data_IF_120566156296
#
_entry.id   IF_120566156296
#
_cell.length_a   1.000
_cell.length_b   1.000
_cell.length_c   1.000
_cell.angle_alpha   90.00
_cell.angle_beta   90.00
_cell.angle_gamma   90.00
#
_symmetry.space_group_name_H-M   'P 1'
#
loop_
_entity.id
_entity.type
_entity.pdbx_description
1 polymer ?
#
# COMPACT_ATOMS: atom_id res chain seq x y z
N UNK A 1 14.38 -47.13 33.96
CA UNK A 1 14.27 -45.24 33.85
C UNK A 1 14.58 -45.36 32.26
N UNK A 2 13.65 -44.59 31.79
CA UNK A 2 13.71 -43.73 30.49
C UNK A 2 12.28 -42.77 30.33
N UNK A 3 13.28 -41.63 30.54
CA UNK A 3 12.64 -39.96 30.87
C UNK A 3 12.13 -40.08 29.03
N UNK A 4 10.87 -40.00 28.65
CA UNK A 4 10.23 -39.17 27.45
C UNK A 4 10.58 -37.48 27.53
N UNK A 5 11.74 -37.12 26.85
CA UNK A 5 11.09 -35.94 26.50
C UNK A 5 9.77 -34.73 25.68
N UNK A 6 9.56 -33.86 26.15
CA UNK A 6 8.19 -33.52 25.02
C UNK A 6 9.12 -32.60 23.87
N UNK A 7 8.48 -33.42 22.92
CA UNK A 7 9.02 -32.98 21.80
C UNK A 7 8.43 -31.38 21.16
N UNK A 8 8.87 -30.15 21.56
CA UNK A 8 8.15 -28.86 20.91
C UNK A 8 7.98 -28.85 19.44
N UNK A 9 6.40 -29.08 19.41
CA UNK A 9 6.11 -28.97 17.76
C UNK A 9 6.29 -27.75 17.79
N UNK A 10 7.65 -27.40 16.63
CA UNK A 10 6.92 -26.14 15.95
C UNK A 10 5.96 -25.73 15.05
N UNK A 11 4.61 -24.92 15.55
CA UNK A 11 4.21 -24.80 14.94
C UNK A 11 4.05 -23.19 13.77
N UNK A 12 4.21 -23.71 12.82
CA UNK A 12 4.47 -23.01 11.42
C UNK A 12 3.69 -21.87 11.95
N UNK A 13 4.30 -20.55 12.58
CA UNK A 13 3.70 -19.26 12.53
C UNK A 13 3.49 -18.75 10.98
N UNK A 14 2.79 -19.31 10.52
CA UNK A 14 1.79 -18.84 9.16
C UNK A 14 1.72 -16.85 9.48
N UNK A 15 2.24 -15.69 9.24
CA UNK A 15 2.52 -14.64 9.60
C UNK A 15 0.98 -14.51 9.03
N UNK A 16 0.16 -13.99 10.25
CA UNK A 16 -1.35 -13.91 9.78
C UNK A 16 -1.14 -12.27 9.03
N UNK A 17 -1.45 -12.16 7.96
CA UNK A 17 -1.41 -10.93 7.13
C UNK A 17 -2.91 -10.82 7.43
N UNK A 18 -2.70 -9.64 8.14
CA UNK A 18 -4.58 -8.27 7.97
C UNK A 18 -4.96 -8.11 6.60
N UNK A 19 -5.79 -8.95 6.33
CA UNK A 19 -6.87 -8.27 4.96
C UNK A 19 -6.32 -6.33 4.99
N UNK A 20 -6.62 -6.10 5.78
CA UNK A 20 -6.83 -4.19 6.36
C UNK A 20 -5.40 -4.19 6.29
N UNK A 21 -4.12 -4.54 6.85
CA UNK A 21 -3.11 -4.26 6.65
C UNK A 21 -2.94 -4.09 5.24
N UNK A 22 -2.86 -5.23 4.17
CA UNK A 22 -2.37 -5.62 3.25
C UNK A 22 -2.89 -4.36 1.74
N UNK A 23 -4.35 -4.27 2.37
CA UNK A 23 -5.22 -3.18 1.57
C UNK A 23 -4.29 -1.71 1.84
N UNK A 24 -4.22 -1.08 2.90
CA UNK A 24 -3.51 -0.39 2.81
C UNK A 24 -2.29 0.26 2.66
N UNK A 25 -1.66 -0.94 2.50
CA UNK A 25 0.32 -1.04 1.73
C UNK A 25 -0.14 -0.88 0.11
N UNK A 26 -1.64 -1.58 -0.43
CA UNK A 26 -1.61 -1.39 -2.08
C UNK A 26 -1.93 0.00 -2.26
N UNK A 27 -2.84 0.37 -1.37
CA UNK A 27 -3.49 2.11 -1.54
C UNK A 27 -1.58 3.27 -1.15
N UNK A 28 -1.50 2.39 -0.31
CA UNK A 28 -0.19 3.36 -0.81
C UNK A 28 0.32 3.21 -1.75
N UNK A 29 0.76 2.24 -2.48
CA UNK A 29 1.46 1.69 -3.34
C UNK A 29 0.86 2.66 -4.76
N UNK A 30 -0.21 2.95 -4.35
CA UNK A 30 -1.01 3.62 -5.59
C UNK A 30 -0.84 4.72 -5.65
N UNK A 31 -0.75 5.88 -4.65
CA UNK A 31 -0.31 6.86 -4.46
C UNK A 31 0.75 7.19 -4.59
N UNK A 32 1.75 6.67 -4.39
CA UNK A 32 3.25 6.82 -5.03
C UNK A 32 3.41 6.79 -6.70
N UNK A 33 2.35 6.22 -6.95
CA UNK A 33 2.70 5.27 -8.43
C UNK A 33 2.18 6.26 -9.39
N UNK A 34 1.10 6.92 -8.83
CA UNK A 34 0.59 7.88 -9.40
C UNK A 34 1.25 9.53 -9.44
N UNK A 35 2.25 9.58 -8.10
CA UNK A 35 3.22 10.66 -8.34
C UNK A 35 4.15 10.27 -9.20
N UNK A 36 4.98 9.50 -9.51
CA UNK A 36 5.76 8.81 -10.49
C UNK A 36 5.47 8.93 -12.23
N UNK A 37 3.86 8.04 -12.25
CA UNK A 37 3.36 8.25 -14.10
C UNK A 37 3.14 9.92 -14.26
N UNK A 38 2.65 11.02 -13.61
CA UNK A 38 2.81 11.73 -13.74
C UNK A 38 3.96 12.91 -14.15
N UNK A 39 5.25 12.58 -12.93
CA UNK A 39 6.61 12.81 -13.85
C UNK A 39 6.98 12.64 -14.68
N UNK A 40 7.18 10.96 -14.66
CA UNK A 40 7.56 10.24 -15.60
C UNK A 40 6.74 10.46 -17.32
N UNK A 41 6.14 10.72 -17.07
CA UNK A 41 5.47 11.31 -18.37
C UNK A 41 5.39 12.64 -18.84
N UNK A 42 5.52 13.33 -17.59
CA UNK A 42 6.07 15.24 -18.36
C UNK A 42 4.41 15.77 -18.18
N UNK A 43 3.39 15.62 -16.83
CA UNK A 43 2.37 15.72 -17.22
C UNK A 43 2.08 17.20 -16.53
N UNK A 44 3.12 16.95 -15.50
CA UNK A 44 3.46 18.43 -15.11
C UNK A 44 5.21 19.00 -15.22
N UNK A 45 5.55 20.23 -15.13
CA UNK A 45 6.54 20.57 -14.42
C UNK A 45 7.58 19.31 -13.68
N UNK A 46 8.75 19.36 -13.79
CA UNK A 46 9.54 18.49 -13.39
C UNK A 46 9.68 19.40 -11.87
N UNK A 47 10.19 20.59 -11.57
CA UNK A 47 10.10 21.54 -10.84
C UNK A 47 9.29 21.58 -9.48
N UNK A 48 8.26 21.27 -9.71
CA UNK A 48 6.50 21.42 -9.32
C UNK A 48 6.42 19.90 -8.31
N UNK A 49 8.04 18.53 -8.64
CA UNK A 49 8.48 17.77 -7.61
C UNK A 49 9.43 18.05 -6.52
N UNK A 50 8.73 17.37 -5.60
CA UNK A 50 10.00 17.17 -4.60
C UNK A 50 10.29 15.21 -4.28
N UNK A 51 11.33 15.25 -4.03
CA UNK A 51 11.81 13.83 -3.28
C UNK A 51 11.83 13.45 -2.23
N UNK A 52 10.87 12.39 -1.63
CA UNK A 52 10.83 12.07 -0.01
C UNK A 52 11.49 10.59 -0.13
N UNK A 53 11.77 10.45 0.70
CA UNK A 53 12.20 9.11 1.22
C UNK A 53 11.35 7.97 2.07
N UNK A 54 11.25 7.12 1.01
CA UNK A 54 10.24 5.80 1.31
C UNK A 54 10.85 4.84 0.98
N UNK A 55 10.08 3.51 2.04
CA UNK A 55 10.30 2.17 1.33
C UNK A 55 12.36 2.01 1.14
N UNK A 56 13.07 3.19 1.52
CA UNK A 56 13.97 2.92 1.51
C UNK A 56 15.00 3.58 -0.18
N UNK A 57 13.79 4.39 -0.91
CA UNK A 57 13.75 5.09 -2.42
C UNK A 57 13.83 5.80 -2.12
N UNK A 58 14.02 7.03 -2.99
CA UNK A 58 13.58 8.17 -3.17
C UNK A 58 12.40 8.47 -4.32
N UNK A 59 11.18 8.60 -3.34
CA UNK A 59 10.35 8.71 -4.45
C UNK A 59 9.65 10.11 -4.97
N UNK A 60 8.78 10.68 -5.84
CA UNK A 60 8.74 11.85 -6.00
C UNK A 60 7.00 12.20 -5.99
N UNK A 61 6.99 13.62 -5.16
CA UNK A 61 5.72 13.61 -4.58
C UNK A 61 5.62 15.43 -5.27
N UNK A 62 4.68 15.67 -6.15
CA UNK A 62 4.30 16.86 -6.63
C UNK A 62 4.15 17.86 -5.50
N UNK A 63 4.50 18.55 -5.07
CA UNK A 63 4.37 19.90 -4.21
C UNK A 63 3.27 20.74 -4.67
N UNK A 64 2.35 21.09 -5.28
CA UNK A 64 1.19 21.55 -5.55
C UNK A 64 0.13 21.43 -5.01
N UNK A 65 -0.48 22.21 -4.17
CA UNK A 65 -1.56 21.28 -3.49
C UNK A 65 -3.19 20.90 -4.25
N UNK A 66 -3.21 21.30 -5.25
CA UNK A 66 -3.99 21.03 -6.49
C UNK A 66 -4.02 19.72 -6.87
N UNK A 67 -3.09 19.42 -7.33
CA UNK A 67 -2.65 17.58 -7.87
C UNK A 67 -2.70 16.97 -6.35
N UNK A 68 -2.10 17.79 -5.41
CA UNK A 68 -2.23 16.45 -4.03
C UNK A 68 -3.96 16.41 -3.52
N UNK A 69 -4.76 17.65 -3.56
CA UNK A 69 -5.92 17.57 -3.58
C UNK A 69 -6.92 16.42 -4.77
N UNK A 70 -6.38 16.81 -5.67
CA UNK A 70 -7.11 15.94 -7.10
C UNK A 70 -6.62 14.42 -6.71
N UNK A 71 -5.50 13.73 -6.44
CA UNK A 71 -5.13 12.73 -6.19
C UNK A 71 -5.28 11.64 -4.87
N UNK A 72 -5.97 12.82 -3.47
CA UNK A 72 -6.68 12.80 -2.53
C UNK A 72 -7.99 12.37 -2.76
N UNK A 73 -8.78 12.65 -3.82
CA UNK A 73 -10.07 12.38 -4.10
C UNK A 73 -9.74 10.91 -4.97
N UNK A 74 -8.77 10.81 -5.67
CA UNK A 74 -8.94 9.34 -6.58
C UNK A 74 -8.62 8.06 -5.91
N UNK A 75 -7.39 9.00 -4.75
CA UNK A 75 -6.94 7.96 -3.58
C UNK A 75 -8.65 7.21 -2.73
N UNK A 76 -9.21 8.57 -2.38
CA UNK A 76 -10.66 8.05 -1.88
C UNK A 76 -11.29 6.88 -1.96
N UNK A 77 -11.61 7.02 -3.30
CA UNK A 77 -12.37 6.29 -4.07
C UNK A 77 -11.94 4.22 -4.00
N UNK A 78 -10.68 4.65 -3.99
CA UNK A 78 -9.92 3.54 -4.43
C UNK A 78 -9.90 2.92 -2.92
N UNK A 79 -9.62 3.19 -2.01
CA UNK A 79 -9.74 3.04 -0.48
C UNK A 79 -11.35 2.13 -0.30
N UNK A 80 -12.53 2.86 -0.44
CA UNK A 80 -13.96 2.68 -0.68
C UNK A 80 -14.14 1.25 -1.45
N UNK A 81 -13.48 1.35 -3.15
CA UNK A 81 -12.87 -0.35 -3.80
C UNK A 81 -12.42 -1.44 -2.99
N UNK A 82 -11.36 -0.96 -2.62
CA UNK A 82 -10.66 -2.16 -1.80
C UNK A 82 -10.98 -2.56 -0.87
N UNK A 83 -11.86 -1.83 0.11
CA UNK A 83 -12.72 -1.92 1.25
C UNK A 83 -13.81 -2.81 0.50
N UNK A 84 -14.59 -2.60 -0.30
CA UNK A 84 -16.05 -3.47 -0.75
C UNK A 84 -15.70 -4.48 -1.93
N UNK A 85 -14.34 -4.63 -2.21
CA UNK A 85 -14.22 -6.36 -2.88
C UNK A 85 -14.00 -7.25 -2.00
N UNK A 86 -13.33 -7.04 -0.23
CA UNK A 86 -13.90 -7.73 0.57
C UNK A 86 -15.09 -8.35 1.12
N UNK A 87 -16.04 -7.59 0.82
CA UNK A 87 -17.22 -8.36 0.79
C UNK A 87 -17.98 -9.02 0.01
N UNK A 88 -17.25 -9.25 -1.48
CA UNK A 88 -17.97 -9.59 -2.35
C UNK A 88 -17.43 -11.36 -3.07
N UNK A 89 -16.74 -11.93 -1.52
CA UNK A 89 -16.05 -13.50 -1.84
C UNK A 89 -16.75 -14.04 -0.91
N UNK A 90 -18.24 -14.03 0.07
CA UNK A 90 -18.95 -15.09 0.85
C UNK A 90 -20.69 -14.81 0.43
N UNK A 91 -21.01 -15.17 -0.83
CA UNK A 91 -22.25 -15.88 -1.00
C UNK A 91 -22.22 -16.53 -2.03
N UNK A 92 -22.03 -17.78 -2.42
CA UNK A 92 -22.34 -18.98 -3.81
C UNK A 92 -21.77 -19.66 -3.57
#
# INVERSE_FOLDING_TARGET
MTSKAPSKEKTSKVHKLSLKGSARQVAEFFQYSIHSILFQRGVYPAEDFTAVKKYGLNMLVSADDQVKAYIKKIMSQLDKTLANTSSAGNST
#
